data_IF_120917632034
#
_entry.id   IF_120917632034
#
_cell.length_a   1.000
_cell.length_b   1.000
_cell.length_c   1.000
_cell.angle_alpha   90.00
_cell.angle_beta   90.00
_cell.angle_gamma   90.00
#
_symmetry.space_group_name_H-M   'P 1'
#
loop_
_entity.id
_entity.type
_entity.pdbx_description
1 polymer ?
#
# COMPACT_ATOMS: atom_id res chain seq x y z
N UNK A 1 8.26 7.31 5.02
CA UNK A 1 6.94 6.66 5.92
C UNK A 1 7.57 5.34 7.03
N UNK A 2 7.70 5.61 8.17
CA UNK A 2 7.91 4.73 9.26
C UNK A 2 6.72 3.89 9.68
N UNK A 3 7.04 2.54 9.18
CA UNK A 3 6.09 1.31 10.45
C UNK A 3 6.38 0.82 11.40
N UNK A 4 5.32 1.00 12.14
CA UNK A 4 6.00 0.18 13.40
C UNK A 4 4.89 -1.44 13.50
N UNK A 5 6.27 -1.60 14.50
CA UNK A 5 5.11 -3.30 14.95
C UNK A 5 3.65 -3.48 15.29
N UNK A 6 2.92 -4.28 14.87
CA UNK A 6 1.48 -3.93 14.48
C UNK A 6 0.78 -3.56 14.19
N UNK A 7 1.51 -2.66 12.98
CA UNK A 7 0.88 -1.53 12.23
C UNK A 7 0.35 -2.98 10.85
N UNK A 8 -0.56 -2.50 10.26
CA UNK A 8 -1.29 -2.99 8.95
C UNK A 8 -1.18 -2.09 7.83
N UNK A 9 -0.44 -3.04 6.56
CA UNK A 9 0.40 -2.13 5.77
C UNK A 9 -0.54 -3.20 4.46
N UNK A 10 -0.53 -2.58 3.45
CA UNK A 10 -0.69 -2.58 1.95
C UNK A 10 0.44 -2.84 1.24
N UNK A 11 0.70 -4.75 0.53
CA UNK A 11 1.33 -4.36 -0.45
C UNK A 11 0.96 -5.10 -1.53
N UNK A 12 1.48 -3.97 -2.79
CA UNK A 12 1.15 -4.22 -3.82
C UNK A 12 0.82 -5.82 -4.62
N UNK A 13 -0.55 -5.71 -5.24
CA UNK A 13 -0.60 -7.34 -5.76
C UNK A 13 -0.74 -8.56 -4.26
N UNK A 14 -0.03 -8.30 -3.45
CA UNK A 14 -0.56 -9.14 -2.64
C UNK A 14 -1.74 -9.11 -0.64
N UNK A 15 -2.15 -7.75 -1.13
CA UNK A 15 -2.94 -7.43 -0.55
C UNK A 15 -2.34 -7.42 0.56
N UNK A 16 -3.39 -7.16 2.14
CA UNK A 16 -3.00 -6.82 2.84
C UNK A 16 -2.16 -7.32 4.38
N UNK A 17 -1.22 -7.09 4.93
CA UNK A 17 -0.10 -7.42 6.05
C UNK A 17 0.04 -6.78 7.06
N UNK A 18 0.80 -7.24 7.83
CA UNK A 18 0.97 -7.06 9.26
C UNK A 18 1.92 -6.76 9.63
N UNK A 19 2.70 -5.56 9.96
CA UNK A 19 3.90 -5.59 10.67
C UNK A 19 4.52 -6.56 11.91
N UNK A 20 4.96 -7.45 11.48
CA UNK A 20 5.36 -8.32 12.54
C UNK A 20 6.56 -8.19 13.73
N UNK A 21 7.61 -7.63 12.78
CA UNK A 21 9.18 -7.68 13.41
C UNK A 21 9.85 -6.33 12.58
N UNK A 22 10.71 -5.46 13.04
CA UNK A 22 11.54 -4.85 12.44
C UNK A 22 13.21 -5.28 12.80
N UNK A 23 13.50 -6.04 11.93
CA UNK A 23 15.10 -6.76 11.83
C UNK A 23 16.17 -6.05 11.10
N UNK A 24 17.09 -5.62 12.01
CA UNK A 24 18.43 -5.18 11.48
C UNK A 24 19.05 -6.61 11.31
N UNK A 25 19.65 -6.46 10.17
CA UNK A 25 21.22 -7.79 9.51
C UNK A 25 22.10 -7.11 9.30
N UNK A 26 22.97 -7.36 9.49
CA UNK A 26 24.53 -7.03 9.00
C UNK A 26 24.71 -8.01 7.79
N UNK A 27 24.83 -7.34 6.51
CA UNK A 27 24.80 -7.52 5.21
C UNK A 27 26.66 -7.93 5.01
N UNK A 28 26.76 -9.00 4.30
CA UNK A 28 28.57 -9.32 4.29
C UNK A 28 29.20 -8.66 3.42
N UNK A 29 29.77 -7.69 4.53
CA UNK A 29 30.97 -6.01 4.24
C UNK A 29 30.94 -5.18 5.37
N UNK A 30 29.68 -5.55 6.00
CA UNK A 30 29.47 -4.31 7.43
C UNK A 30 28.26 -3.40 7.21
N UNK A 31 27.36 -3.02 6.61
CA UNK A 31 26.68 -2.44 6.47
C UNK A 31 25.28 -3.21 7.28
N UNK A 32 24.76 -2.56 8.35
CA UNK A 32 23.63 -2.74 8.76
C UNK A 32 22.00 -2.63 7.96
N UNK A 33 21.51 -3.30 7.41
CA UNK A 33 20.48 -3.05 6.72
C UNK A 33 19.06 -3.33 7.68
N UNK A 34 18.12 -2.51 7.86
CA UNK A 34 16.71 -3.16 8.40
C UNK A 34 15.75 -3.45 7.06
N UNK A 35 15.03 -4.20 8.18
CA UNK A 35 14.08 -5.08 7.45
C UNK A 35 13.04 -5.05 8.07
N UNK A 36 11.79 -4.58 7.00
CA UNK A 36 10.28 -4.90 8.16
C UNK A 36 10.05 -6.53 7.69
N UNK A 37 9.66 -7.19 8.60
CA UNK A 37 9.06 -8.63 8.46
C UNK A 37 7.34 -8.14 8.61
N UNK A 38 6.88 -8.45 7.20
CA UNK A 38 5.68 -8.18 6.98
C UNK A 38 4.95 -9.25 6.62
N UNK A 39 3.44 -9.68 7.91
CA UNK A 39 3.06 -10.60 7.45
C UNK A 39 1.43 -10.90 6.61
N UNK A 40 1.41 -11.41 5.32
CA UNK A 40 0.15 -11.51 4.68
C UNK A 40 -0.59 -12.17 5.51
N UNK A 41 -2.28 -11.12 5.84
CA UNK A 41 -3.05 -11.74 6.43
C UNK A 41 -3.65 -12.95 5.88
N UNK A 42 -4.03 -13.06 4.50
CA UNK A 42 -4.99 -13.62 3.71
C UNK A 42 -4.45 -15.20 3.58
N UNK A 43 -3.00 -14.86 2.96
CA UNK A 43 -2.16 -16.19 2.57
C UNK A 43 -0.78 -16.68 3.60
N UNK A 44 -0.88 -15.77 4.91
CA UNK A 44 -0.18 -16.36 5.70
C UNK A 44 1.66 -16.48 5.16
N UNK A 45 1.50 -15.80 4.41
CA UNK A 45 3.17 -15.75 3.69
C UNK A 45 4.36 -14.38 4.65
N UNK A 46 5.05 -14.86 5.32
CA UNK A 46 6.13 -13.77 5.18
C UNK A 46 7.25 -13.15 4.47
N UNK A 47 6.88 -11.77 4.54
CA UNK A 47 7.82 -11.01 3.53
C UNK A 47 8.56 -9.89 4.13
N UNK A 48 9.80 -10.64 3.74
CA UNK A 48 10.76 -9.06 4.59
C UNK A 48 11.43 -7.95 3.10
N UNK A 49 11.14 -7.18 3.77
CA UNK A 49 11.22 -5.70 2.72
C UNK A 49 12.37 -4.60 3.47
N UNK A 50 13.52 -4.58 2.59
CA UNK A 50 14.43 -3.56 3.67
C UNK A 50 13.56 -2.31 3.65
N UNK A 51 14.07 -1.96 4.30
CA UNK A 51 13.72 -0.32 4.57
C UNK A 51 13.80 0.90 3.63
N UNK A 52 15.12 0.53 2.86
CA UNK A 52 15.72 1.29 2.29
C UNK A 52 14.62 1.41 0.29
N UNK A 53 13.97 -0.17 0.39
CA UNK A 53 13.28 -0.05 -0.87
C UNK A 53 11.36 0.08 -0.33
N UNK A 54 11.00 0.84 0.79
CA UNK A 54 9.61 0.66 1.29
C UNK A 54 8.99 1.21 -0.24
N UNK A 55 9.07 2.48 -0.42
CA UNK A 55 8.82 3.14 -1.15
C UNK A 55 8.86 3.16 -2.38
N UNK A 56 10.09 2.42 -3.20
CA UNK A 56 9.93 2.04 -4.35
C UNK A 56 9.18 0.65 -4.56
N UNK A 57 8.82 -0.46 -3.55
CA UNK A 57 7.66 -1.59 -3.31
C UNK A 57 6.72 -0.81 -3.22
N UNK A 58 6.15 -0.31 -3.11
CA UNK A 58 5.14 0.79 -2.69
C UNK A 58 4.36 0.33 -1.67
N UNK A 59 4.89 -0.23 -0.68
CA UNK A 59 4.51 -0.52 0.68
C UNK A 59 3.67 0.58 1.22
N UNK A 60 2.29 0.76 1.70
CA UNK A 60 1.54 1.59 2.37
C UNK A 60 0.54 1.71 3.10
N UNK A 61 0.31 2.77 4.23
CA UNK A 61 -0.31 2.65 5.52
C UNK A 61 -1.75 2.51 5.17
N UNK A 62 -2.66 1.64 5.88
CA UNK A 62 -4.28 1.86 5.20
C UNK A 62 -4.53 3.38 6.08
N UNK A 63 -5.63 3.28 5.82
CA UNK A 63 -6.60 4.29 6.15
C UNK A 63 -7.22 4.00 7.45
N UNK A 64 -7.17 5.65 7.99
CA UNK A 64 -7.71 5.31 9.49
C UNK A 64 -9.62 5.39 8.94
N UNK A 65 -10.58 5.18 10.26
CA UNK A 65 -11.53 4.61 9.98
C UNK A 65 -12.34 6.00 10.00
N UNK A 66 -11.74 7.08 10.25
CA UNK A 66 -12.70 8.22 10.07
C UNK A 66 -12.46 8.58 8.82
N UNK A 67 -11.43 8.25 7.93
CA UNK A 67 -11.24 8.62 6.13
C UNK A 67 -12.14 7.68 5.76
N UNK A 68 -12.70 6.47 6.33
CA UNK A 68 -13.74 5.84 5.55
C UNK A 68 -15.04 6.51 5.31
N UNK A 69 -15.69 7.24 6.17
CA UNK A 69 -16.57 8.30 6.07
C UNK A 69 -16.06 9.09 5.08
N UNK A 70 -15.59 9.89 4.62
CA UNK A 70 -15.21 11.25 3.59
C UNK A 70 -14.99 10.20 2.47
N UNK A 71 -14.85 9.00 2.38
CA UNK A 71 -15.17 7.84 0.96
C UNK A 71 -16.50 7.55 0.60
N UNK A 72 -17.27 6.93 1.66
CA UNK A 72 -18.50 7.01 1.36
C UNK A 72 -19.15 7.99 0.95
N UNK A 73 -19.07 9.00 1.16
CA UNK A 73 -19.76 10.52 1.17
C UNK A 73 -19.18 10.91 -0.40
N UNK A 74 -18.06 10.64 -1.12
CA UNK A 74 -17.20 10.27 -2.00
C UNK A 74 -18.39 10.00 -2.92
N UNK A 75 -18.57 8.08 -2.75
CA UNK A 75 -19.18 7.23 -3.21
C UNK A 75 -20.48 7.35 -3.41
N UNK A 76 -20.88 8.37 -2.61
CA UNK A 76 -22.31 8.32 -2.73
C UNK A 76 -22.90 9.63 -3.42
N UNK A 77 -21.92 10.89 -3.63
CA UNK A 77 -22.22 12.06 -4.81
C UNK A 77 -22.29 11.52 -5.77
N UNK A 78 -24.08 11.59 -6.55
CA UNK A 78 -23.94 11.14 -8.07
C UNK A 78 -23.40 12.34 -8.56
N UNK A 79 -22.61 13.22 -8.46
CA UNK A 79 -22.61 14.28 -9.13
C UNK A 79 -21.00 14.68 -9.64
N UNK A 80 -20.62 13.13 -10.46
CA UNK A 80 -19.61 13.15 -11.51
C UNK A 80 -20.26 13.21 -12.79
N UNK A 81 -20.40 14.93 -13.17
CA UNK A 81 -20.51 15.25 -14.33
C UNK A 81 -20.10 14.07 -15.60
N UNK A 82 -20.41 13.70 -16.43
CA UNK A 82 -20.04 12.60 -16.99
C UNK A 82 -19.32 13.29 -18.10
N UNK A 83 -17.73 13.53 -17.93
CA UNK A 83 -16.99 14.42 -18.62
C UNK A 83 -17.31 13.80 -20.14
N UNK A 84 -17.57 14.51 -21.17
CA UNK A 84 -17.82 13.95 -22.81
C UNK A 84 -16.67 13.52 -23.24
N UNK A 85 -15.87 13.13 -22.49
CA UNK A 85 -14.59 12.65 -23.26
C UNK A 85 -14.73 10.94 -23.69
N UNK A 86 -13.87 10.78 -24.85
CA UNK A 86 -13.66 9.48 -25.71
C UNK A 86 -13.48 7.95 -24.65
N UNK A 87 -14.03 7.18 -24.98
CA UNK A 87 -13.94 5.69 -23.62
C UNK A 87 -12.74 5.76 -23.29
N UNK A 88 -11.63 5.81 -24.54
CA UNK A 88 -10.31 5.00 -24.71
C UNK A 88 -9.55 6.12 -23.20
N UNK A 89 -9.70 7.73 -23.08
CA UNK A 89 -8.94 8.42 -22.37
C UNK A 89 -9.53 7.89 -21.18
N UNK A 90 -10.57 7.67 -20.82
CA UNK A 90 -11.22 7.21 -19.39
C UNK A 90 -11.18 6.42 -18.91
N UNK A 91 -10.75 5.00 -19.71
CA UNK A 91 -9.99 3.98 -19.92
C UNK A 91 -8.65 3.54 -18.99
N UNK A 92 -7.79 4.30 -19.90
CA UNK A 92 -6.20 4.51 -19.25
C UNK A 92 -6.38 5.57 -18.21
N UNK A 93 -7.48 6.90 -17.63
CA UNK A 93 -6.82 7.48 -16.39
C UNK A 93 -7.70 6.23 -15.36
N UNK A 94 -8.82 5.63 -15.39
CA UNK A 94 -8.90 4.29 -14.64
C UNK A 94 -8.22 3.44 -14.40
N UNK A 95 -7.76 2.98 -15.20
CA UNK A 95 -6.42 2.34 -15.06
C UNK A 95 -4.97 2.75 -14.57
N UNK A 96 -4.85 4.01 -14.55
CA UNK A 96 -3.76 4.71 -14.04
C UNK A 96 -4.09 4.96 -12.89
N UNK A 97 -5.14 5.23 -12.53
CA UNK A 97 -5.87 5.53 -11.01
C UNK A 97 -5.86 3.97 -10.26
N UNK A 98 -6.34 2.71 -11.10
CA UNK A 98 -5.97 1.98 -10.48
C UNK A 98 -4.49 1.02 -9.99
N UNK A 99 -3.76 1.36 -11.10
CA UNK A 99 -2.41 1.15 -10.93
C UNK A 99 -1.67 2.09 -9.86
N UNK A 100 -2.58 3.54 -9.62
CA UNK A 100 -1.68 4.51 -8.30
C UNK A 100 -2.22 4.06 -7.20
N UNK A 101 -3.49 3.17 -6.87
CA UNK A 101 -4.04 2.56 -5.92
C UNK A 101 -4.44 3.33 -4.77
#
# INVERSE_FOLDING_TARGET
MNFKVGDLAVYPAQGIGMVQAIESKSISGGEKASFYVLRILDTGVTIMIPMNNVEQVGLRRIMDAKSVRSIYKILRSRDTGVDPQPWNRRYRQYMDKLKSG
#
